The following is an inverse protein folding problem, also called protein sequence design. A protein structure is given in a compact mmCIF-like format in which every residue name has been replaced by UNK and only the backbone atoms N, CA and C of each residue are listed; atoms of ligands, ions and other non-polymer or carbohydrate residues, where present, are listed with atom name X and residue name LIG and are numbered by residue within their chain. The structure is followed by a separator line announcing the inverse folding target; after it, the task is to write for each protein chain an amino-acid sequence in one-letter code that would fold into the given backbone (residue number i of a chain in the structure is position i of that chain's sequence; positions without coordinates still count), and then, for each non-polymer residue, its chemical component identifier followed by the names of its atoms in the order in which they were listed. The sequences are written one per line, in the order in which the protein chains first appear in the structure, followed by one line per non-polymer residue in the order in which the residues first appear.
data_IF_955613857822
#
_entry.id   IF_955613857822
#
_cell.length_a   1.000
_cell.length_b   1.000
_cell.length_c   1.000
_cell.angle_alpha   90.00
_cell.angle_beta   90.00
_cell.angle_gamma   90.00
#
_symmetry.space_group_name_H-M   'P 1'
#
loop_
_entity.id
_entity.type
_entity.pdbx_description
1 polymer ?
#
# COMPACT_ATOMS: atom_id res chain seq x y z
N UNK A 1 -1.16 -9.03 -16.61
CA UNK A 1 -0.92 -7.76 -17.30
C UNK A 1 -2.50 -6.59 -17.71
N UNK A 2 -2.70 -6.02 -17.32
CA UNK A 2 -3.95 -4.82 -17.17
C UNK A 2 -4.27 -4.75 -18.60
N UNK A 3 -5.29 -4.25 -19.39
CA UNK A 3 -5.49 -3.64 -20.91
C UNK A 3 -4.84 -1.97 -20.83
N UNK A 4 -4.74 -1.45 -19.37
CA UNK A 4 -4.14 -0.30 -19.11
C UNK A 4 -2.76 -0.76 -19.91
N UNK A 5 -2.35 -1.15 -19.15
CA UNK A 5 -0.53 -1.38 -19.30
C UNK A 5 -0.47 -2.11 -21.25
N UNK A 6 -1.47 -2.71 -21.70
CA UNK A 6 -1.27 -3.10 -22.83
C UNK A 6 -1.25 -1.77 -23.64
N UNK A 7 -2.27 -0.69 -23.45
CA UNK A 7 -2.42 0.26 -24.49
C UNK A 7 -1.40 1.35 -24.18
N UNK A 8 -1.04 1.48 -22.77
CA UNK A 8 0.38 2.27 -22.38
C UNK A 8 1.74 2.31 -22.69
N UNK A 9 2.02 0.77 -22.99
CA UNK A 9 3.58 0.44 -23.67
C UNK A 9 3.41 -0.53 -24.20
N UNK A 10 2.16 -0.48 -25.27
CA UNK A 10 2.37 -0.43 -26.65
C UNK A 10 3.83 -0.07 -27.09
N UNK A 11 4.42 -1.29 -28.26
CA UNK A 11 5.81 -0.44 -28.85
C UNK A 11 6.91 0.13 -27.63
N UNK A 12 6.89 -0.26 -26.35
CA UNK A 12 7.38 0.36 -25.54
C UNK A 12 9.39 0.54 -25.80
N UNK A 13 9.59 -0.92 -26.19
CA UNK A 13 11.15 -1.31 -26.13
C UNK A 13 11.85 -0.03 -27.51
N UNK A 14 10.72 0.39 -28.38
CA UNK A 14 11.01 1.39 -29.28
C UNK A 14 11.22 3.26 -28.75
N UNK A 15 10.57 3.40 -28.24
CA UNK A 15 10.40 4.77 -27.38
C UNK A 15 10.70 4.80 -25.92
N UNK A 16 10.96 3.87 -25.20
CA UNK A 16 11.16 4.33 -23.70
C UNK A 16 12.77 5.01 -23.41
N UNK A 17 13.39 4.47 -24.12
CA UNK A 17 14.83 5.43 -24.01
C UNK A 17 14.49 6.89 -23.98
N UNK A 18 14.25 7.10 -25.33
CA UNK A 18 13.86 8.93 -25.24
C UNK A 18 12.42 9.22 -24.23
N UNK A 19 11.33 8.34 -24.55
CA UNK A 19 10.33 8.83 -23.95
C UNK A 19 9.80 9.14 -22.77
N UNK A 20 11.10 8.25 -21.44
CA UNK A 20 11.13 8.47 -20.26
C UNK A 20 11.67 9.46 -19.77
N UNK A 21 12.59 9.51 -20.23
CA UNK A 21 13.83 11.06 -19.86
C UNK A 21 12.79 12.12 -19.44
N UNK A 22 11.98 12.68 -20.26
CA UNK A 22 11.08 13.78 -20.12
C UNK A 22 10.35 13.70 -18.87
N UNK A 23 10.72 14.35 -17.62
CA UNK A 23 9.81 14.30 -16.54
C UNK A 23 8.45 14.58 -16.58
N UNK A 24 7.84 15.44 -17.33
CA UNK A 24 6.43 15.66 -17.95
C UNK A 24 5.63 13.74 -18.28
N UNK A 25 6.54 13.02 -19.42
CA UNK A 25 6.02 12.37 -19.69
C UNK A 25 5.79 10.90 -18.54
N UNK A 26 6.75 11.05 -17.69
CA UNK A 26 6.94 10.01 -16.22
C UNK A 26 5.43 10.28 -15.80
N UNK A 27 5.28 11.60 -15.69
CA UNK A 27 3.86 12.21 -14.55
C UNK A 27 2.51 11.87 -15.85
N UNK A 28 2.55 12.14 -16.85
CA UNK A 28 1.02 11.66 -17.78
C UNK A 28 0.99 10.12 -17.83
N UNK A 29 2.36 9.46 -18.01
CA UNK A 29 1.93 7.88 -17.84
C UNK A 29 1.73 7.33 -16.75
N UNK A 30 2.25 8.22 -15.19
CA UNK A 30 1.70 7.57 -13.57
C UNK A 30 0.16 8.41 -13.97
N UNK A 31 0.04 9.20 -14.17
CA UNK A 31 -1.60 9.92 -14.34
C UNK A 31 -2.24 8.79 -15.00
N UNK A 32 -1.96 8.46 -15.74
CA UNK A 32 -3.00 7.82 -16.81
C UNK A 32 -3.08 6.15 -16.41
N UNK A 33 -2.22 5.88 -15.62
CA UNK A 33 -2.24 4.25 -14.89
C UNK A 33 -2.98 4.36 -13.41
N UNK A 34 -3.23 5.72 -13.02
CA UNK A 34 -3.71 5.94 -11.52
C UNK A 34 -4.93 5.86 -11.55
N UNK A 35 -5.71 5.93 -12.63
CA UNK A 35 -7.06 5.75 -12.61
C UNK A 35 -7.75 4.48 -12.19
N UNK A 36 -6.60 3.27 -12.63
CA UNK A 36 -7.04 1.91 -12.65
C UNK A 36 -6.22 1.38 -11.28
N UNK A 37 -5.12 2.38 -10.72
CA UNK A 37 -4.53 1.71 -9.70
C UNK A 37 -5.72 2.35 -8.02
N UNK A 38 -6.08 3.42 -8.44
CA UNK A 38 -6.84 3.67 -7.12
C UNK A 38 -8.26 2.54 -7.35
N UNK A 39 -8.60 1.84 -8.21
CA UNK A 39 -9.38 1.22 -8.17
C UNK A 39 -9.06 -0.19 -7.63
N UNK A 40 -8.08 -0.49 -8.21
CA UNK A 40 -7.61 -1.80 -7.57
C UNK A 40 -7.52 -1.86 -5.90
N UNK A 41 -6.42 -0.41 -5.61
CA UNK A 41 -6.12 -0.47 -4.05
C UNK A 41 -7.38 -0.07 -3.20
N UNK A 42 -8.42 0.18 -3.53
CA UNK A 42 -9.63 1.16 -3.34
C UNK A 42 -9.39 1.89 -2.24
N UNK A 43 -8.65 2.78 -2.62
CA UNK A 43 -8.38 3.88 -1.98
C UNK A 43 -8.60 5.38 -2.19
N UNK A 44 -9.32 6.36 -1.49
CA UNK A 44 -9.48 7.79 -2.30
C UNK A 44 -8.99 8.82 -3.28
N UNK A 45 -9.98 9.13 -3.99
CA UNK A 45 -9.06 9.83 -5.48
C UNK A 45 -7.89 10.95 -4.90
N UNK A 46 -7.68 11.52 -3.49
CA UNK A 46 -7.17 12.14 -3.42
C UNK A 46 -5.70 11.82 -2.94
N UNK A 47 -5.49 10.38 -2.48
CA UNK A 47 -3.87 9.78 -2.34
C UNK A 47 -3.04 10.22 -3.12
N UNK A 48 -2.09 9.96 -2.93
CA UNK A 48 -0.69 10.52 -4.14
C UNK A 48 -0.95 9.48 -5.53
N UNK A 49 -0.37 9.57 -6.34
CA UNK A 49 -0.03 8.53 -7.68
C UNK A 49 0.86 7.72 -6.98
N UNK A 50 1.94 7.34 -6.83
CA UNK A 50 3.02 6.95 -5.83
C UNK A 50 2.16 5.57 -5.24
N UNK A 51 1.51 6.17 -4.06
CA UNK A 51 0.97 5.52 -3.09
C UNK A 51 0.05 4.52 -3.77
N UNK A 52 -0.83 5.25 -4.40
CA UNK A 52 -1.91 4.44 -5.44
C UNK A 52 -1.05 3.22 -5.72
N UNK A 53 -0.33 3.51 -6.78
CA UNK A 53 0.54 2.66 -6.94
C UNK A 53 0.82 1.32 -6.55
N UNK A 54 2.03 1.91 -5.52
CA UNK A 54 2.62 0.48 -4.77
C UNK A 54 1.23 -0.02 -4.32
N UNK A 55 0.38 0.58 -3.55
CA UNK A 55 -1.08 -0.37 -3.09
C UNK A 55 -1.41 -1.14 -3.84
N UNK A 56 -1.63 -0.93 -4.64
CA UNK A 56 -2.00 -1.84 -6.39
C UNK A 56 -0.89 -2.38 -7.08
N UNK A 57 0.63 -2.69 -6.07
CA UNK A 57 1.30 -3.51 -6.34
C UNK A 57 2.11 -3.65 -7.99
N UNK A 58 1.29 -2.20 -8.61
CA UNK A 58 1.65 -1.97 -9.95
C UNK A 58 2.95 -1.31 -10.23
N UNK A 59 4.66 -1.56 -10.69
CA UNK A 59 5.07 -0.10 -10.58
C UNK A 59 4.82 0.37 -11.87
N UNK A 60 5.26 1.65 -11.67
CA UNK A 60 5.34 3.13 -12.69
C UNK A 60 5.11 2.80 -13.87
N UNK A 61 4.23 2.91 -14.61
CA UNK A 61 4.30 2.77 -16.15
C UNK A 61 5.57 3.00 -16.80
N UNK A 62 6.55 3.96 -16.41
CA UNK A 62 7.42 4.68 -16.98
C UNK A 62 8.73 3.80 -16.81
N UNK A 63 8.87 3.06 -15.62
CA UNK A 63 9.64 1.99 -15.08
C UNK A 63 9.19 0.57 -16.12
N UNK A 64 7.77 0.27 -16.25
CA UNK A 64 7.58 -1.11 -16.89
C UNK A 64 8.35 -0.65 -18.48
N UNK A 65 8.01 0.56 -19.08
CA UNK A 65 8.02 0.66 -20.71
C UNK A 65 9.82 0.64 -20.39
N UNK A 66 10.66 0.88 -19.42
CA UNK A 66 12.28 0.63 -19.48
C UNK A 66 12.65 -1.08 -19.45
N UNK A 67 11.61 -1.23 -18.41
CA UNK A 67 11.97 -3.32 -17.80
C UNK A 67 11.29 -3.96 -19.39
N UNK A 68 10.25 -3.26 -20.05
CA UNK A 68 10.48 -3.83 -21.45
C UNK A 68 11.09 -3.80 -22.31
N UNK A 69 11.69 -2.56 -22.42
CA UNK A 69 13.21 -2.33 -23.52
C UNK A 69 14.30 -2.55 -22.65
N UNK A 70 14.71 -3.13 -22.07
CA UNK A 70 15.99 -3.59 -21.41
C UNK A 70 15.53 -5.38 -21.34
N UNK A 71 14.30 -5.89 -21.57
CA UNK A 71 13.96 -7.27 -21.87
C UNK A 71 14.29 -7.74 -23.17
N UNK A 72 14.08 -6.69 -24.01
CA UNK A 72 13.93 -6.92 -25.63
C UNK A 72 15.27 -6.92 -26.11
N UNK A 73 16.53 -6.21 -25.43
CA UNK A 73 17.70 -5.94 -25.93
C UNK A 73 18.66 -7.30 -25.06
N UNK A 74 17.77 -8.04 -24.34
CA UNK A 74 18.35 -9.31 -23.72
C UNK A 74 17.94 -10.53 -24.25
N UNK A 75 17.10 -10.39 -25.05
CA UNK A 75 16.51 -11.43 -25.97
C UNK A 75 17.13 -13.00 -26.39
N UNK A 76 18.61 -12.06 -27.04
CA UNK A 76 19.42 -12.81 -27.61
C UNK A 76 20.39 -13.33 -26.88
N UNK A 77 20.57 -12.89 -25.68
CA UNK A 77 21.55 -13.88 -24.45
C UNK A 77 21.07 -15.06 -24.60
N UNK A 78 21.77 -16.37 -24.42
CA UNK A 78 21.98 -17.78 -23.95
C UNK A 78 21.22 -18.36 -22.70
N UNK A 79 20.39 -17.67 -22.27
CA UNK A 79 19.54 -17.69 -21.41
C UNK A 79 17.91 -17.84 -21.56
N UNK A 80 16.99 -18.05 -20.68
CA UNK A 80 15.98 -17.80 -21.28
C UNK A 80 14.92 -16.69 -20.53
N UNK A 81 13.91 -16.58 -21.47
CA UNK A 81 13.12 -15.39 -21.29
C UNK A 81 12.71 -14.94 -19.49
N UNK A 82 12.41 -15.99 -19.39
CA UNK A 82 11.61 -16.44 -17.90
C UNK A 82 12.45 -16.00 -17.18
N UNK A 83 13.97 -16.51 -17.24
CA UNK A 83 15.21 -15.75 -15.90
C UNK A 83 15.15 -14.14 -16.65
N UNK A 84 15.17 -13.91 -17.40
CA UNK A 84 15.23 -12.27 -17.87
C UNK A 84 14.30 -11.45 -17.45
N UNK A 85 13.82 -12.29 -17.82
CA UNK A 85 12.14 -11.67 -16.99
C UNK A 85 12.17 -11.48 -15.64
N UNK A 86 12.37 -12.02 -14.70
CA UNK A 86 12.26 -12.13 -13.33
C UNK A 86 13.64 -11.23 -12.81
N UNK A 87 14.72 -11.19 -13.48
CA UNK A 87 16.26 -10.37 -13.60
C UNK A 87 15.38 -8.91 -13.59
N UNK A 88 15.15 -8.48 -14.84
CA UNK A 88 14.41 -7.20 -15.07
C UNK A 88 13.26 -6.56 -14.14
N UNK A 89 12.92 -7.51 -13.71
CA UNK A 89 11.72 -7.14 -12.46
C UNK A 89 12.11 -7.20 -11.39
N UNK A 90 13.16 -7.68 -11.11
CA UNK A 90 13.67 -7.40 -9.98
C UNK A 90 14.51 -6.10 -9.59
N UNK A 91 15.31 -5.66 -10.91
CA UNK A 91 15.53 -4.66 -11.10
C UNK A 91 14.83 -3.38 -11.15
N UNK A 92 13.58 -3.50 -11.98
CA UNK A 92 12.45 -2.47 -11.48
C UNK A 92 12.10 -2.30 -10.54
N UNK A 93 11.96 -3.20 -9.57
CA UNK A 93 11.68 -2.94 -7.86
C UNK A 93 12.33 -2.71 -7.03
N UNK A 94 13.94 -2.72 -7.66
CA UNK A 94 15.06 -1.39 -6.82
C UNK A 94 14.91 -0.57 -7.35
N UNK A 95 14.52 0.33 -8.13
CA UNK A 95 13.98 1.40 -9.07
C UNK A 95 13.27 1.63 -8.00
N UNK A 96 12.30 1.39 -8.29
CA UNK A 96 10.76 1.76 -7.52
C UNK A 96 11.04 1.89 -6.08
N UNK A 97 12.16 1.30 -5.45
CA UNK A 97 12.68 1.10 -4.16
C UNK A 97 12.94 2.30 -3.82
N UNK A 98 13.91 2.99 -4.49
CA UNK A 98 14.48 3.85 -4.43
C UNK A 98 14.00 5.23 -4.16
N UNK A 99 13.04 5.65 -5.59
CA UNK A 99 11.66 6.30 -5.76
C UNK A 99 11.04 6.25 -4.60
N UNK A 100 10.62 5.28 -4.29
CA UNK A 100 9.95 5.04 -3.04
C UNK A 100 10.16 6.03 -1.84
N UNK A 101 11.80 5.83 -1.60
CA UNK A 101 12.48 6.12 -0.11
C UNK A 101 12.78 7.84 -0.38
N UNK A 102 12.41 8.04 -1.58
CA UNK A 102 12.88 9.86 -1.91
C UNK A 102 11.72 10.79 -1.55
N UNK A 103 10.35 9.65 -1.80
CA UNK A 103 9.29 10.51 -2.20
C UNK A 103 8.55 11.41 -1.35
N UNK A 104 8.51 12.38 -0.88
CA UNK A 104 8.20 13.54 -0.19
C UNK A 104 6.58 13.19 0.28
N UNK A 105 5.98 12.67 -0.42
CA UNK A 105 4.50 12.40 -0.36
C UNK A 105 4.57 10.86 -0.08
N UNK A 106 3.13 10.62 0.83
CA UNK A 106 2.88 9.29 1.34
C UNK A 106 3.78 9.19 2.13
N UNK A 107 4.25 9.93 3.00
CA UNK A 107 5.27 9.41 4.38
C UNK A 107 4.24 8.53 4.91
N UNK A 108 3.33 8.98 5.42
CA UNK A 108 3.07 7.56 6.49
C UNK A 108 2.48 6.19 5.87
N UNK A 109 2.22 6.11 4.40
CA UNK A 109 2.09 4.65 3.83
C UNK A 109 3.42 3.83 3.52
N UNK A 110 4.36 4.84 3.12
CA UNK A 110 6.31 4.70 3.12
C UNK A 110 6.54 3.68 4.29
N UNK A 111 5.85 4.57 5.80
CA UNK A 111 5.95 4.17 7.32
C UNK A 111 5.71 2.57 7.46
N UNK A 112 4.13 2.24 6.37
CA UNK A 112 3.62 1.31 6.73
C UNK A 112 3.91 0.02 5.68
N UNK A 113 4.37 0.55 4.39
CA UNK A 113 4.86 -0.36 3.77
C UNK A 113 6.74 0.22 3.21
N UNK A 114 7.68 0.00 4.15
CA UNK A 114 8.75 0.40 3.48
C UNK A 114 9.48 -0.53 2.65
N UNK A 115 9.08 -1.58 2.31
CA UNK A 115 9.62 -2.48 2.11
C UNK A 115 8.84 -2.95 0.05
N UNK A 116 9.18 -2.68 -0.66
CA UNK A 116 8.32 -3.10 -2.15
C UNK A 116 8.44 -4.12 -2.64
N UNK A 117 9.56 -4.44 -2.26
CA UNK A 117 9.82 -6.34 -2.90
C UNK A 117 9.11 -7.22 -1.98
N UNK A 118 9.21 -7.00 -0.24
CA UNK A 118 8.52 -7.94 0.36
C UNK A 118 6.80 -7.51 0.14
N UNK A 119 6.34 -6.39 0.38
CA UNK A 119 4.76 -6.03 -0.44
C UNK A 119 4.02 -6.38 -1.75
N UNK A 120 5.14 -6.64 -2.96
CA UNK A 120 4.81 -7.23 -4.25
C UNK A 120 4.92 -8.28 -4.46
N UNK A 121 5.53 -9.14 -3.18
CA UNK A 121 5.29 -10.49 -3.44
C UNK A 121 5.34 -11.02 -1.94
N UNK A 122 4.58 -10.60 -1.30
CA UNK A 122 3.39 -11.34 0.04
C UNK A 122 2.81 -12.33 -0.47
N UNK A 123 3.07 -13.21 -0.01
CA UNK A 123 2.10 -14.90 -0.12
C UNK A 123 0.56 -14.12 -0.21
N UNK A 124 0.41 -13.74 0.48
CA UNK A 124 -1.43 -13.51 0.09
C UNK A 124 -1.80 -12.29 -0.86
N UNK A 125 -2.46 -12.24 -1.72
CA UNK A 125 -2.71 -11.74 -2.93
C UNK A 125 -4.41 -11.01 -3.24
N UNK A 126 -4.82 -11.51 -1.98
CA UNK A 126 -6.49 -11.13 -1.59
C UNK A 126 -6.26 -9.35 -1.80
N UNK A 127 -7.59 -8.98 -2.62
CA UNK A 127 -7.77 -8.11 -2.94
C UNK A 127 -7.74 -6.96 -1.62
N UNK A 128 -7.58 -5.95 -1.96
CA UNK A 128 -7.29 -4.43 -0.72
C UNK A 128 -8.81 -4.35 -0.88
N UNK A 129 -8.79 -4.49 0.69
CA UNK A 129 -10.64 -4.17 0.88
C UNK A 129 -10.31 -2.43 2.06
N UNK A 130 -11.77 -1.42 1.81
CA UNK A 130 -11.43 0.04 1.73
C UNK A 130 -10.72 0.83 2.82
N UNK A 131 -11.21 -0.13 4.24
CA UNK A 131 -10.48 0.33 5.21
C UNK A 131 -9.37 -0.03 5.29
N UNK A 132 -8.98 -1.16 4.59
CA UNK A 132 -7.58 -1.12 4.96
C UNK A 132 -6.46 -0.35 4.22
N UNK A 133 -7.24 0.12 2.88
CA UNK A 133 -6.60 0.92 2.46
C UNK A 133 -6.74 2.38 2.68
N UNK A 134 -7.61 3.32 3.54
CA UNK A 134 -7.59 4.25 4.72
C UNK A 134 -6.47 3.98 5.64
N UNK A 135 -6.39 2.94 5.84
CA UNK A 135 -5.44 2.53 7.14
C UNK A 135 -4.27 2.77 6.79
N UNK A 136 -3.70 2.25 5.55
CA UNK A 136 -2.02 2.60 4.89
C UNK A 136 -2.17 3.88 4.54
N UNK A 137 -3.01 4.27 3.85
CA UNK A 137 -2.75 5.75 3.56
C UNK A 137 -2.98 7.13 4.71
N UNK A 138 -3.96 6.80 5.41
CA UNK A 138 -4.26 7.98 6.20
C UNK A 138 -5.40 8.59 5.74
N UNK A 139 -6.26 8.47 4.61
CA UNK A 139 -6.90 8.92 3.94
C UNK A 139 -8.49 8.31 4.31
N UNK A 140 -9.57 9.10 5.28
CA UNK A 140 -10.66 7.96 5.62
C UNK A 140 -11.11 9.53 6.38
N UNK A 141 -12.22 8.97 7.41
CA UNK A 141 -12.92 9.51 8.11
C UNK A 141 -12.10 9.88 9.24
N UNK A 142 -10.69 10.54 8.90
CA UNK A 142 -9.97 11.21 10.19
C UNK A 142 -10.43 12.82 10.64
N UNK A 143 -10.23 12.95 11.36
CA UNK A 143 -10.52 14.77 11.35
C UNK A 143 -9.62 15.55 10.97
N UNK A 144 -8.24 15.40 11.37
CA UNK A 144 -7.22 15.63 10.36
C UNK A 144 -7.36 15.69 8.98
N UNK A 145 -8.00 14.42 8.71
CA UNK A 145 -7.76 15.08 6.68
C UNK A 145 -9.16 15.11 6.32
N UNK A 146 -10.26 15.43 6.94
CA UNK A 146 -12.10 15.59 6.90
C UNK A 146 -11.24 17.54 6.59
N UNK A 147 -10.36 17.80 7.80
CA UNK A 147 -10.51 19.12 8.09
C UNK A 147 -9.46 20.14 7.08
N UNK A 148 -8.19 18.74 6.73
CA UNK A 148 -7.08 19.50 5.74
C UNK A 148 -8.04 19.86 4.26
N UNK A 149 -9.31 18.92 4.06
CA UNK A 149 -10.20 19.03 2.80
C UNK A 149 -11.14 19.87 2.85
N UNK A 150 -11.08 20.71 3.99
CA UNK A 150 -12.27 21.92 3.98
C UNK A 150 -13.67 20.97 4.24
N UNK A 151 -13.50 19.88 5.46
CA UNK A 151 -14.88 18.87 5.53
C UNK A 151 -15.20 18.55 6.97
N UNK A 152 -14.62 18.91 7.18
CA UNK A 152 -14.53 19.54 8.98
C UNK A 152 -13.99 20.81 9.65
N UNK A 153 -14.52 20.98 10.56
CA UNK A 153 -14.35 22.48 11.13
C UNK A 153 -13.29 22.53 11.84
N UNK A 154 -12.59 21.60 12.83
CA UNK A 154 -11.66 20.96 13.44
C UNK A 154 -10.86 19.90 13.34
N UNK A 155 -9.51 19.56 13.10
CA UNK A 155 -8.89 18.25 13.60
C UNK A 155 -8.94 17.19 14.39
N UNK A 156 -9.80 18.05 15.73
CA UNK A 156 -9.87 16.83 16.65
C UNK A 156 -10.64 15.44 16.58
N UNK A 157 -10.12 15.24 17.45
CA UNK A 157 -10.59 13.10 17.76
C UNK A 157 -11.86 13.70 18.21
N UNK A 158 -13.28 12.98 17.87
CA UNK A 158 -14.37 13.41 17.99
C UNK A 158 -14.39 12.31 19.41
N UNK A 159 -13.80 11.53 19.81
CA UNK A 159 -13.74 10.18 20.90
C UNK A 159 -12.90 10.37 21.99
N UNK A 160 -12.24 11.04 22.02
CA UNK A 160 -11.14 11.50 23.26
C UNK A 160 -10.81 13.00 23.29
N UNK A 161 -9.45 13.74 24.09
CA UNK A 161 -9.25 14.90 23.84
C UNK A 161 -7.65 15.00 22.99
N UNK A 162 -7.90 14.29 22.41
CA UNK A 162 -6.87 14.28 21.31
C UNK A 162 -7.03 15.03 20.60
N UNK A 163 -6.06 16.53 20.15
CA UNK A 163 -6.04 17.99 19.61
C UNK A 163 -6.13 17.51 17.85
N UNK A 164 -5.65 16.10 17.86
CA UNK A 164 -5.52 15.72 15.90
C UNK A 164 -5.43 13.94 15.96
N UNK A 165 -6.71 14.04 15.18
CA UNK A 165 -7.45 12.93 14.67
C UNK A 165 -6.64 12.47 13.50
N UNK A 166 -5.80 11.92 13.57
CA UNK A 166 -4.37 11.03 12.78
C UNK A 166 -5.46 9.60 12.51
N UNK A 167 -4.81 8.96 11.10
CA UNK A 167 -4.94 7.48 11.52
C UNK A 167 -3.90 6.87 12.47
N UNK A 168 -3.17 7.13 13.20
CA UNK A 168 -1.81 6.91 13.55
C UNK A 168 -2.74 6.90 14.90
N UNK A 169 -3.20 7.97 15.57
CA UNK A 169 -3.78 8.23 16.23
C UNK A 169 -5.50 7.02 16.42
N UNK A 170 -6.37 6.92 15.71
CA UNK A 170 -6.69 6.41 15.58
C UNK A 170 -7.12 4.80 15.50
N UNK A 171 -6.04 4.36 15.05
CA UNK A 171 -5.55 2.50 14.76
C UNK A 171 -5.11 2.39 16.15
N UNK A 172 -4.15 3.16 16.62
CA UNK A 172 -3.14 3.20 17.35
C UNK A 172 -3.14 3.61 19.04
N UNK A 173 -3.62 4.52 18.77
CA UNK A 173 -3.30 5.50 20.59
C UNK A 173 -5.08 5.91 21.27
N UNK A 174 -5.92 5.64 20.17
CA UNK A 174 -7.03 6.19 20.48
C UNK A 174 -7.71 5.34 21.96
N UNK A 175 -8.25 5.92 23.20
CA UNK A 175 -8.52 5.10 24.58
C UNK A 175 -9.44 4.49 23.40
N UNK A 176 -10.96 5.30 22.97
CA UNK A 176 -12.18 4.73 22.96
C UNK A 176 -11.94 3.60 21.80
N UNK A 177 -11.13 3.69 21.09
CA UNK A 177 -10.72 2.03 20.70
C UNK A 177 -9.92 0.99 20.74
N UNK A 178 -9.75 1.65 22.42
CA UNK A 178 -9.09 0.23 23.17
C UNK A 178 -9.41 -1.45 23.06
N UNK A 179 -10.37 -1.42 22.95
CA UNK A 179 -11.56 -3.02 23.04
C UNK A 179 -10.76 -3.32 21.77
N UNK A 180 -11.12 -2.77 20.85
CA UNK A 180 -11.08 -3.26 19.64
C UNK A 180 -9.54 -3.75 19.10
N UNK A 181 -8.69 -3.13 19.94
CA UNK A 181 -7.01 -3.46 19.64
C UNK A 181 -6.86 -4.49 20.33
N UNK A 182 -7.62 -5.35 21.46
CA UNK A 182 -7.35 -6.20 22.43
C UNK A 182 -7.06 -6.75 21.86
N UNK A 183 -7.38 -8.04 20.97
CA UNK A 183 -7.31 -9.06 20.16
C UNK A 183 -5.64 -9.03 19.22
N UNK A 184 -5.35 -8.04 18.98
CA UNK A 184 -4.06 -7.64 18.42
C UNK A 184 -2.68 -7.43 19.19
N UNK A 185 -3.30 -6.65 20.14
CA UNK A 185 -2.62 -6.57 21.65
C UNK A 185 -1.92 -7.80 22.23
N UNK A 186 -2.96 -8.61 22.16
CA UNK A 186 -3.09 -9.72 22.54
C UNK A 186 -2.06 -10.90 21.77
N UNK A 187 -2.34 -10.52 20.37
CA UNK A 187 -1.43 -11.87 19.60
C UNK A 187 0.12 -11.22 19.71
N UNK A 188 0.00 -9.85 19.64
CA UNK A 188 1.67 -9.20 19.58
C UNK A 188 2.20 -9.06 20.89
N UNK A 189 1.67 -9.59 22.05
CA UNK A 189 1.82 -9.97 23.65
C UNK A 189 2.37 -8.18 23.96
N UNK A 190 2.23 -7.13 23.84
CA UNK A 190 2.66 -5.64 23.91
C UNK A 190 1.79 -4.45 23.00
N UNK A 191 1.60 -3.19 23.71
CA UNK A 191 0.31 -2.32 22.74
C UNK A 191 1.20 -2.35 21.25
N UNK A 192 -0.10 -2.02 20.13
CA UNK A 192 0.13 -2.22 18.62
C UNK A 192 0.49 -1.04 18.68
N UNK A 193 1.82 -1.26 17.73
CA UNK A 193 2.59 -0.28 17.40
C UNK A 193 2.54 0.34 15.79
N UNK A 194 2.45 1.06 14.60
CA UNK A 194 2.54 1.36 13.45
C UNK A 194 3.32 0.30 12.89
N UNK A 195 4.69 0.41 13.61
CA UNK A 195 6.08 -0.69 13.44
C UNK A 195 5.88 -1.35 13.06
N UNK A 196 4.79 -2.31 13.64
CA UNK A 196 4.52 -3.85 13.74
C UNK A 196 3.75 -4.04 12.54
N UNK A 197 3.28 -3.74 11.72
CA UNK A 197 2.55 -3.14 10.04
C UNK A 197 3.04 -3.77 9.35
N UNK A 198 4.50 -3.61 9.05
CA UNK A 198 5.18 -4.00 7.64
C UNK A 198 5.58 -5.22 8.08
N UNK A 199 5.33 -6.19 8.98
CA UNK A 199 5.82 -7.44 9.48
C UNK A 199 4.20 -8.46 9.40
N UNK A 200 3.36 -7.61 10.13
CA UNK A 200 2.27 -8.30 10.06
C UNK A 200 1.65 -8.51 8.98
N UNK A 201 1.47 -7.47 7.78
CA UNK A 201 0.70 -7.80 6.61
C UNK A 201 1.62 -8.43 5.30
N UNK A 202 2.43 -8.41 5.04
CA UNK A 202 3.23 -9.23 4.50
C UNK A 202 3.71 -10.50 5.05
N UNK A 203 3.89 -10.51 6.25
CA UNK A 203 4.31 -11.63 6.66
C UNK A 203 5.93 -11.84 6.73
N UNK A 204 5.56 -13.08 7.13
CA UNK A 204 8.02 -13.54 7.33
C UNK A 204 8.08 -13.42 5.50
N UNK A 205 9.56 -13.12 6.12
CA UNK A 205 10.47 -13.14 4.77
C UNK A 205 10.32 -14.79 4.36
N UNK A 206 10.43 -15.19 3.71
CA UNK A 206 10.52 -16.45 2.88
C UNK A 206 11.98 -17.14 3.04
N UNK A 207 12.89 -15.97 2.68
CA UNK A 207 14.00 -16.58 2.47
C UNK A 207 14.98 -16.66 4.75
N UNK A 208 13.95 -15.88 5.27
CA UNK A 208 14.27 -16.42 6.94
C UNK A 208 13.39 -18.04 7.46
N UNK A 209 12.68 -18.19 6.78
CA UNK A 209 12.07 -19.58 7.26
C UNK A 209 12.73 -20.62 7.21
N UNK A 210 12.15 -21.50 8.50
CA UNK A 210 12.91 -22.56 8.86
C UNK A 210 12.74 -23.60 7.71
N UNK A 211 13.43 -24.16 7.09
CA UNK A 211 13.79 -25.59 6.55
C UNK A 211 12.68 -26.88 6.98
N UNK A 212 12.84 -26.82 8.10
CA UNK A 212 11.53 -27.60 8.67
C UNK A 212 10.10 -27.30 8.41
N UNK A 213 9.69 -28.07 7.31
CA UNK A 213 8.86 -27.52 6.71
C UNK A 213 7.29 -28.11 8.07
N UNK A 214 7.26 -28.33 9.26
CA UNK A 214 6.58 -28.44 10.72
C UNK A 214 6.74 -26.68 10.94
N UNK A 215 7.41 -26.57 11.42
CA UNK A 215 8.00 -25.32 11.42
C UNK A 215 7.65 -23.75 10.94
N UNK A 216 8.04 -24.46 9.51
CA UNK A 216 7.72 -23.38 8.73
C UNK A 216 5.99 -22.89 8.73
N UNK A 217 5.76 -24.24 8.60
CA UNK A 217 3.73 -23.78 8.46
C UNK A 217 3.34 -23.43 9.43
N UNK A 218 3.98 -24.07 10.89
CA UNK A 218 3.37 -22.80 12.00
C UNK A 218 3.48 -21.11 12.27
N UNK A 219 4.87 -20.77 11.38
CA UNK A 219 5.41 -19.57 11.34
C UNK A 219 4.13 -18.79 10.72
N UNK A 220 4.08 -19.66 9.26
CA UNK A 220 3.11 -19.33 8.37
C UNK A 220 1.62 -18.92 9.09
N UNK A 221 1.14 -19.94 9.79
CA UNK A 221 -0.20 -19.81 10.27
C UNK A 221 -0.41 -18.98 11.13
N UNK A 222 0.80 -18.64 12.09
CA UNK A 222 0.64 -17.49 12.83
C UNK A 222 0.73 -16.22 12.24
N UNK A 223 1.37 -15.90 11.36
CA UNK A 223 1.30 -14.90 10.46
C UNK A 223 0.10 -14.23 9.67
N UNK A 224 -0.56 -15.42 9.37
CA UNK A 224 -1.75 -15.31 8.34
C UNK A 224 -2.61 -15.49 9.61
N UNK A 225 -2.60 -15.59 10.91
CA UNK A 225 -3.75 -15.00 11.87
C UNK A 225 -3.60 -13.71 12.40
N UNK A 226 -2.70 -13.40 12.67
CA UNK A 226 -2.32 -11.67 12.94
C UNK A 226 -2.21 -10.87 11.87
N UNK A 227 -2.52 -11.27 10.55
CA UNK A 227 -2.69 -10.68 9.23
C UNK A 227 -4.57 -10.60 9.69
N UNK A 228 -5.37 -11.73 9.69
CA UNK A 228 -6.39 -11.21 9.55
C UNK A 228 -7.32 -10.95 10.62
N UNK A 229 -6.45 -10.90 11.98
CA UNK A 229 -6.88 -10.20 13.67
C UNK A 229 -6.81 -8.91 13.00
N UNK A 230 -5.33 -8.56 12.47
CA UNK A 230 -5.13 -7.05 12.23
C UNK A 230 -6.58 -6.05 11.33
N UNK A 231 -6.71 -7.17 10.38
CA UNK A 231 -7.61 -6.70 8.94
C UNK A 231 -9.06 -6.50 9.80
N UNK A 232 -9.73 -7.81 10.90
CA UNK A 232 -10.94 -7.55 11.74
C UNK A 232 -10.92 -6.23 12.37
N UNK A 233 -9.48 -5.72 13.06
CA UNK A 233 -9.42 -4.72 14.06
C UNK A 233 -10.02 -3.55 13.07
N UNK A 234 -9.25 -3.36 11.74
CA UNK A 234 -9.22 -2.23 11.55
C UNK A 234 -10.50 -1.99 10.42
N UNK A 235 -11.47 -2.97 10.24
CA UNK A 235 -12.62 -3.27 9.70
C UNK A 235 -13.24 -2.60 10.88
N UNK A 236 -13.35 -3.21 12.41
CA UNK A 236 -14.12 -2.99 13.58
C UNK A 236 -13.68 -0.99 13.58
N UNK A 237 -12.79 -0.93 13.84
CA UNK A 237 -12.33 0.75 14.45
C UNK A 237 -13.17 1.65 13.23
N UNK A 238 -12.45 1.40 11.91
CA UNK A 238 -12.77 2.20 10.29
C UNK A 238 -14.54 2.36 10.25
N UNK A 239 -14.85 1.14 10.47
CA UNK A 239 -16.42 0.84 10.12
C UNK A 239 -17.24 1.68 10.58
N UNK A 240 -16.93 1.91 12.41
CA UNK A 240 -17.93 1.95 13.46
C UNK A 240 -17.44 3.74 13.11
N UNK A 241 -16.51 4.45 12.67
CA UNK A 241 -15.83 5.56 13.22
C UNK A 241 -16.71 6.35 11.89
N UNK A 242 -16.57 5.42 10.28
CA UNK A 242 -17.23 5.86 9.40
C UNK A 242 -18.51 6.33 9.83
N UNK A 243 -19.42 5.12 10.04
CA UNK A 243 -21.03 5.58 10.24
C UNK A 243 -20.96 6.62 11.40
N UNK A 244 -20.43 6.52 12.65
CA UNK A 244 -19.93 7.44 13.27
C UNK A 244 -20.03 8.98 12.27
N UNK A 245 -19.20 8.97 11.27
CA UNK A 245 -18.84 10.26 10.99
C UNK A 245 -20.60 10.69 9.66
N UNK A 246 -20.51 10.01 9.44
CA UNK A 246 -21.89 9.84 8.23
C UNK A 246 -23.30 10.20 9.11
N UNK A 247 -23.39 9.97 10.42
CA UNK A 247 -24.64 10.45 11.24
C UNK A 247 -24.69 12.01 11.74
N UNK A 248 -23.16 12.21 12.11
CA UNK A 248 -22.99 13.85 12.31
C UNK A 248 -23.30 14.55 11.28
N UNK A 249 -22.55 14.14 9.88
CA UNK A 249 -22.79 15.28 8.81
C UNK A 249 -24.32 15.39 9.01
N UNK A 250 -24.95 13.73 8.56
CA UNK A 250 -26.63 14.59 8.40
C UNK A 250 -27.18 15.01 9.69
N UNK A 251 -26.39 15.82 10.76
CA UNK A 251 -27.19 16.66 11.35
C UNK A 251 -26.82 18.08 11.23
N UNK A 252 -25.66 18.21 10.09
CA UNK A 252 -25.41 19.64 9.69
C UNK A 252 -26.06 20.20 8.69
N UNK A 253 -27.29 19.23 8.17
CA UNK A 253 -28.32 19.84 7.22
C UNK A 253 -29.54 19.41 7.82
#
# INVERSE_FOLDING_TARGET
MSVAHSKLLYASPVWALAGVRAARNRVALSQAQRGAAIRVARCYRTVSDMAALVLARMPPAHLLADERRRIEERKREPTTVAVIRRQEREATLRELQVIWDHTTKAAWTRRMIPDIRRWVYQSNHEAMAFHMAQALTGHGCFQHYLWKRRRADDPRCMHCDEPDDTVEHTLFNCPFWAEDRREMEQCVGRPLQPNDVPDIIPGPEKELLPDDASRRRRIEAMAEGLRLAFGRMVEAILGRKEDAERVRQARLF
#
